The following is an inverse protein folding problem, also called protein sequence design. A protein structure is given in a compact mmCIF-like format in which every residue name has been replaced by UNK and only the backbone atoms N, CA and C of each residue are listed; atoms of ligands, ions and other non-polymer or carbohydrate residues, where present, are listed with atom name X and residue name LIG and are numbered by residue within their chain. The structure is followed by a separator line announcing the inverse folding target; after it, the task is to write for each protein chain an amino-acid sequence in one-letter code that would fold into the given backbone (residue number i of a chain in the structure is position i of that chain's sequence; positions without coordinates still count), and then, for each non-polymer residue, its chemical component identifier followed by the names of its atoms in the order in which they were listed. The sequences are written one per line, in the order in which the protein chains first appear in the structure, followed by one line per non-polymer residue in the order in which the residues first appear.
data_IF_163623991291
#
_entry.id   IF_163623991291
#
_cell.length_a   1.000
_cell.length_b   1.000
_cell.length_c   1.000
_cell.angle_alpha   90.00
_cell.angle_beta   90.00
_cell.angle_gamma   90.00
#
_symmetry.space_group_name_H-M   'P 1'
#
loop_
_entity.id
_entity.type
_entity.pdbx_description
1 polymer ?
#
# COMPACT_ATOMS: atom_id res chain seq x y z
N UNK A 1 -29.07 12.38 -22.84
CA UNK A 1 -29.77 12.31 -21.33
C UNK A 1 -31.31 11.92 -22.00
N UNK A 2 -31.48 10.84 -22.47
CA UNK A 2 -32.93 9.82 -22.49
C UNK A 2 -33.47 10.28 -21.23
N UNK A 3 -34.97 11.30 -21.36
CA UNK A 3 -35.36 12.10 -19.85
C UNK A 3 -36.50 11.06 -19.37
N UNK A 4 -36.94 10.05 -19.96
CA UNK A 4 -37.92 9.07 -19.75
C UNK A 4 -37.21 8.05 -18.62
N UNK A 5 -36.37 7.56 -19.65
CA UNK A 5 -35.19 6.55 -18.06
C UNK A 5 -34.80 6.93 -16.95
N UNK A 6 -34.41 8.66 -17.06
CA UNK A 6 -34.24 9.11 -16.29
C UNK A 6 -35.26 8.99 -14.99
N UNK A 7 -36.56 9.73 -15.49
CA UNK A 7 -37.35 9.59 -15.10
C UNK A 7 -38.55 8.08 -14.35
N UNK A 8 -38.16 7.37 -14.77
CA UNK A 8 -38.18 5.79 -14.22
C UNK A 8 -37.55 5.64 -13.10
N UNK A 9 -36.14 5.75 -13.08
CA UNK A 9 -35.46 5.19 -11.91
C UNK A 9 -35.57 6.42 -10.49
N UNK A 10 -36.32 7.43 -11.36
CA UNK A 10 -36.63 8.41 -9.80
C UNK A 10 -38.32 8.28 -9.19
N UNK A 11 -38.95 8.21 -10.21
CA UNK A 11 -40.17 7.44 -9.75
C UNK A 11 -40.43 6.24 -9.21
N UNK A 12 -40.01 5.09 -9.46
CA UNK A 12 -39.90 4.18 -9.15
C UNK A 12 -38.87 3.47 -8.99
N UNK A 13 -37.58 3.91 -8.27
CA UNK A 13 -36.43 3.39 -7.53
C UNK A 13 -36.63 1.55 -7.52
N UNK A 14 -35.49 0.93 -8.16
CA UNK A 14 -35.29 -0.51 -8.10
C UNK A 14 -34.20 -0.61 -6.69
N UNK A 15 -34.60 -1.39 -5.86
CA UNK A 15 -34.01 -1.91 -4.70
C UNK A 15 -33.90 -0.64 -3.28
N UNK A 16 -34.59 0.07 -3.66
CA UNK A 16 -34.49 1.52 -2.81
C UNK A 16 -35.44 0.98 -0.99
N UNK A 17 -34.61 1.46 -0.51
CA UNK A 17 -35.08 0.88 1.41
C UNK A 17 -34.80 -0.23 1.41
N UNK A 18 -34.40 -1.25 0.20
CA UNK A 18 -34.07 -2.59 0.65
C UNK A 18 -33.35 -3.15 0.92
N UNK A 19 -32.95 -3.68 2.14
CA UNK A 19 -32.00 -4.15 2.50
C UNK A 19 -32.68 -5.76 3.26
N UNK A 20 -32.15 -7.07 2.98
CA UNK A 20 -32.42 -8.18 3.81
C UNK A 20 -31.33 -8.16 4.84
N UNK A 21 -30.81 -9.00 5.66
CA UNK A 21 -30.00 -9.39 6.59
C UNK A 21 -28.98 -10.16 5.95
N UNK A 22 -27.78 -9.84 5.92
CA UNK A 22 -26.53 -10.14 5.53
C UNK A 22 -26.20 -9.77 4.04
N UNK A 23 -26.46 -9.31 3.97
CA UNK A 23 -25.67 -8.06 2.64
C UNK A 23 -24.70 -7.11 3.09
N UNK A 24 -23.45 -6.95 2.57
CA UNK A 24 -22.56 -6.02 2.36
C UNK A 24 -22.87 -4.68 2.21
N UNK A 25 -22.77 -4.05 3.03
CA UNK A 25 -23.18 -2.42 3.45
C UNK A 25 -21.36 -1.64 2.88
N UNK A 26 -21.78 -0.91 1.42
CA UNK A 26 -20.53 0.61 1.30
C UNK A 26 -21.66 1.64 0.84
N UNK A 27 -20.74 2.78 1.30
CA UNK A 27 -20.98 4.04 1.68
C UNK A 27 -20.07 5.02 0.85
N UNK A 28 -20.40 6.18 0.36
CA UNK A 28 -20.33 7.24 -0.49
C UNK A 28 -20.84 8.57 -0.25
N UNK A 29 -19.90 9.96 -0.11
CA UNK A 29 -20.72 11.14 0.16
C UNK A 29 -20.08 11.97 1.59
N UNK A 30 -20.56 13.12 1.32
CA UNK A 30 -20.04 13.79 2.87
C UNK A 30 -19.20 14.51 2.84
N UNK A 31 -19.08 15.54 1.68
CA UNK A 31 -17.79 16.96 2.08
C UNK A 31 -18.38 17.99 1.25
N UNK A 32 -19.37 17.72 0.15
CA UNK A 32 -19.75 19.15 -0.65
C UNK A 32 -20.50 19.42 -1.28
N UNK A 33 -21.29 18.59 -1.55
CA UNK A 33 -22.96 18.34 -1.83
C UNK A 33 -23.63 18.04 -0.78
N UNK A 34 -23.34 17.49 0.32
CA UNK A 34 -24.48 16.72 1.21
C UNK A 34 -25.00 15.47 1.07
N UNK A 35 -25.05 14.93 -0.09
CA UNK A 35 -25.35 14.01 -1.22
C UNK A 35 -24.58 12.56 -0.19
N UNK A 36 -25.39 11.89 0.54
CA UNK A 36 -25.26 10.32 1.34
C UNK A 36 -25.89 9.32 0.54
N UNK A 37 -24.98 8.20 0.26
CA UNK A 37 -25.75 7.15 -0.50
C UNK A 37 -24.51 5.79 0.35
N UNK A 38 -25.18 4.76 0.44
CA UNK A 38 -25.81 3.34 0.84
C UNK A 38 -26.08 2.46 0.06
N UNK A 39 -25.36 1.45 -0.74
CA UNK A 39 -25.57 0.45 -1.22
C UNK A 39 -24.91 -0.56 -1.20
N UNK A 40 -26.12 -1.71 -0.67
CA UNK A 40 -25.42 -2.82 -0.11
C UNK A 40 -25.62 -4.22 -0.97
N UNK A 41 -25.28 -5.39 -1.07
CA UNK A 41 -24.93 -6.35 -2.31
C UNK A 41 -24.42 -7.65 -1.29
N UNK A 42 -25.37 -8.41 -1.85
CA UNK A 42 -24.90 -10.25 -1.30
C UNK A 42 -24.77 -10.93 -2.42
N UNK A 43 -23.38 -11.61 -1.82
CA UNK A 43 -23.72 -12.48 -2.82
C UNK A 43 -22.83 -14.20 -2.42
N UNK A 44 -23.73 -15.11 -3.46
CA UNK A 44 -23.68 -16.74 -2.87
C UNK A 44 -23.06 -17.17 -4.44
N UNK A 45 -21.81 -17.78 -3.97
CA UNK A 45 -20.74 -18.25 -5.10
C UNK A 45 -20.17 -17.59 -5.97
N UNK A 46 -20.26 -17.23 -7.11
CA UNK A 46 -19.35 -16.48 -8.09
C UNK A 46 -20.89 -15.45 -8.09
N UNK A 47 -22.16 -15.06 -7.42
CA UNK A 47 -23.10 -14.09 -8.44
C UNK A 47 -23.54 -13.40 -7.35
N UNK A 48 -23.58 -12.11 -7.65
CA UNK A 48 -24.79 -11.32 -6.63
C UNK A 48 -26.12 -11.75 -6.57
N UNK A 49 -26.73 -12.06 -5.50
CA UNK A 49 -27.85 -12.68 -5.68
C UNK A 49 -29.29 -11.54 -5.24
N UNK A 50 -28.63 -10.48 -4.61
CA UNK A 50 -29.63 -9.35 -3.94
C UNK A 50 -28.68 -8.15 -4.30
N UNK A 51 -28.89 -6.92 -4.56
CA UNK A 51 -28.62 -6.02 -4.45
C UNK A 51 -29.52 -4.61 -3.30
N UNK A 52 -29.08 -3.78 -3.15
CA UNK A 52 -30.46 -2.59 -2.80
C UNK A 52 -29.60 -1.35 -2.29
N UNK A 53 -30.32 0.07 -2.59
CA UNK A 53 -29.96 0.68 -1.97
C UNK A 53 -30.24 1.68 -0.59
N UNK A 54 -29.89 2.91 0.36
CA UNK A 54 -30.51 4.01 0.67
C UNK A 54 -29.78 5.41 -0.02
N UNK A 55 -30.07 6.53 -0.28
CA UNK A 55 -30.03 7.59 -0.85
C UNK A 55 -30.26 8.75 0.01
N UNK A 56 -29.50 9.64 0.46
CA UNK A 56 -30.41 10.99 0.94
C UNK A 56 -29.53 12.05 -0.16
N UNK A 57 -30.11 13.04 -0.73
CA UNK A 57 -29.43 13.79 -1.30
C UNK A 57 -30.28 13.86 -2.83
N UNK A 58 -29.81 14.55 -3.73
CA UNK A 58 -30.29 14.90 -4.77
C UNK A 58 -31.45 13.95 -5.63
N UNK A 59 -32.06 14.06 -6.48
CA UNK A 59 -33.01 13.34 -7.25
C UNK A 59 -32.36 12.29 -8.27
N UNK A 60 -30.81 13.07 -8.67
CA UNK A 60 -29.64 11.94 -9.56
C UNK A 60 -29.36 10.52 -8.33
N UNK A 61 -29.33 11.21 -7.51
CA UNK A 61 -28.67 10.17 -6.74
C UNK A 61 -29.44 8.88 -6.10
N UNK A 62 -30.44 9.19 -6.07
CA UNK A 62 -31.70 8.11 -6.08
C UNK A 62 -31.92 7.04 -7.71
N UNK A 63 -31.58 7.97 -8.52
CA UNK A 63 -31.59 7.66 -9.82
C UNK A 63 -30.40 6.56 -10.10
N UNK A 64 -29.17 7.14 -9.78
CA UNK A 64 -28.05 6.48 -9.98
C UNK A 64 -27.59 5.26 -8.73
N UNK A 65 -28.30 5.26 -7.92
CA UNK A 65 -28.28 3.95 -6.98
C UNK A 65 -29.57 2.93 -7.26
N UNK A 66 -30.55 3.60 -7.87
CA UNK A 66 -31.55 2.75 -8.85
C UNK A 66 -30.60 2.10 -9.91
N UNK A 67 -30.20 2.83 -10.83
CA UNK A 67 -29.54 1.99 -11.88
C UNK A 67 -28.16 1.18 -11.36
N UNK A 68 -27.58 1.73 -10.58
CA UNK A 68 -26.67 0.64 -9.85
C UNK A 68 -26.53 -0.60 -9.78
N UNK A 69 -27.91 -0.83 -8.91
CA UNK A 69 -28.82 -2.61 -8.33
C UNK A 69 -29.23 -3.02 -9.81
N UNK A 70 -29.81 -2.41 -10.43
CA UNK A 70 -30.48 -2.82 -11.39
C UNK A 70 -29.12 -3.43 -12.64
N UNK A 71 -27.59 -2.94 -12.55
CA UNK A 71 -26.97 -3.61 -13.48
C UNK A 71 -26.14 -4.67 -12.97
N UNK A 72 -26.29 -4.41 -11.63
CA UNK A 72 -25.69 -5.85 -10.86
C UNK A 72 -26.33 -7.08 -10.21
N UNK A 73 -27.46 -6.78 -9.74
CA UNK A 73 -28.34 -7.92 -9.47
C UNK A 73 -28.67 -9.14 -10.53
N UNK A 74 -28.59 -10.32 -10.21
CA UNK A 74 -28.53 -11.11 -10.85
C UNK A 74 -27.11 -11.65 -11.48
N UNK A 75 -26.26 -10.83 -11.90
CA UNK A 75 -24.79 -11.16 -11.99
C UNK A 75 -23.82 -11.48 -11.81
N UNK A 76 -23.01 -12.39 -12.49
CA UNK A 76 -21.92 -12.46 -12.18
C UNK A 76 -20.82 -11.55 -11.35
N UNK A 77 -20.21 -12.18 -10.54
CA UNK A 77 -19.31 -10.68 -9.78
C UNK A 77 -18.65 -9.78 -10.22
N UNK A 78 -17.52 -10.41 -11.51
CA UNK A 78 -17.22 -10.20 -12.51
C UNK A 78 -17.70 -8.74 -13.55
N UNK A 79 -18.91 -9.60 -13.96
CA UNK A 79 -19.77 -8.16 -14.40
C UNK A 79 -20.19 -6.98 -13.84
N UNK A 80 -20.80 -7.59 -12.48
CA UNK A 80 -21.22 -6.33 -11.19
C UNK A 80 -19.54 -5.59 -11.24
N UNK A 81 -18.36 -6.37 -10.42
CA UNK A 81 -17.30 -5.20 -10.32
C UNK A 81 -16.58 -4.83 -11.70
N UNK A 82 -17.63 -4.49 -12.98
CA UNK A 82 -16.99 -3.75 -14.36
C UNK A 82 -17.92 -2.55 -14.51
N UNK A 83 -19.19 -2.35 -13.44
CA UNK A 83 -20.04 -1.06 -13.18
C UNK A 83 -19.44 0.20 -12.71
N UNK A 84 -19.10 0.65 -13.39
CA UNK A 84 -18.55 2.12 -13.13
C UNK A 84 -19.84 3.20 -13.68
N UNK A 85 -18.88 4.45 -13.47
CA UNK A 85 -19.33 6.05 -13.58
C UNK A 85 -20.42 5.77 -14.83
N UNK A 86 -19.40 5.33 -15.39
CA UNK A 86 -19.97 5.88 -17.29
C UNK A 86 -21.02 4.76 -17.35
N UNK A 87 -21.07 3.46 -17.01
CA UNK A 87 -22.27 2.55 -16.92
C UNK A 87 -23.97 2.84 -16.68
N UNK A 88 -23.36 3.50 -15.41
CA UNK A 88 -24.47 3.75 -14.35
C UNK A 88 -25.26 4.96 -15.49
N UNK A 89 -24.17 5.92 -15.79
CA UNK A 89 -25.26 7.08 -16.17
C UNK A 89 -25.22 6.83 -17.94
N UNK A 90 -25.33 5.87 -18.46
CA UNK A 90 -25.12 5.52 -19.28
C UNK A 90 -27.01 4.97 -19.34
N UNK A 91 -27.16 3.58 -18.40
CA UNK A 91 -28.38 3.42 -17.85
C UNK A 91 -29.22 4.48 -17.74
N UNK A 92 -29.25 5.40 -17.51
CA UNK A 92 -30.06 6.33 -16.97
C UNK A 92 -30.09 7.16 -17.65
N UNK A 93 -29.57 6.83 -19.45
CA UNK A 93 -29.76 7.79 -21.05
C UNK A 93 -29.12 8.73 -20.84
N UNK A 94 -27.62 8.64 -19.84
CA UNK A 94 -26.51 9.88 -19.97
C UNK A 94 -26.82 11.13 -18.67
N UNK A 95 -25.92 11.40 -17.71
CA UNK A 95 -26.45 12.30 -17.44
C UNK A 95 -25.22 13.82 -17.88
N UNK A 96 -26.14 15.02 -17.01
CA UNK A 96 -25.21 16.44 -17.48
C UNK A 96 -23.79 16.30 -16.67
N UNK A 97 -23.32 16.98 -16.76
CA UNK A 97 -21.69 17.42 -16.15
C UNK A 97 -22.13 17.50 -14.80
N UNK A 98 -22.88 18.34 -14.30
CA UNK A 98 -23.69 19.00 -13.17
C UNK A 98 -23.93 17.65 -12.38
N UNK A 99 -24.32 16.63 -13.19
CA UNK A 99 -24.57 15.23 -12.15
C UNK A 99 -24.24 14.07 -11.77
N UNK A 100 -23.33 14.29 -12.95
CA UNK A 100 -22.30 12.86 -13.12
C UNK A 100 -21.94 12.84 -11.70
N UNK A 101 -21.04 13.71 -11.02
CA UNK A 101 -20.94 13.15 -9.54
C UNK A 101 -21.82 12.23 -8.67
N UNK A 102 -23.64 11.99 -9.16
CA UNK A 102 -24.25 11.41 -8.28
C UNK A 102 -23.73 9.88 -8.61
N UNK A 103 -23.78 9.51 -10.16
CA UNK A 103 -23.22 8.02 -10.54
C UNK A 103 -21.51 7.58 -9.98
N UNK A 104 -20.55 8.75 -9.75
CA UNK A 104 -19.14 8.65 -8.84
C UNK A 104 -19.87 8.06 -7.72
N UNK A 105 -20.62 8.67 -6.73
CA UNK A 105 -20.83 8.44 -5.84
C UNK A 105 -21.71 6.82 -5.79
N UNK A 106 -22.78 6.46 -6.71
CA UNK A 106 -23.00 5.34 -6.63
C UNK A 106 -22.05 4.33 -6.68
N UNK A 107 -21.20 4.73 -7.66
CA UNK A 107 -20.20 3.54 -8.02
C UNK A 107 -19.06 3.54 -6.79
N UNK A 108 -19.11 4.23 -6.12
CA UNK A 108 -17.85 4.36 -4.97
C UNK A 108 -18.22 3.40 -3.74
N UNK A 109 -19.62 3.41 -3.17
CA UNK A 109 -20.28 2.88 -2.62
C UNK A 109 -20.67 1.28 -3.01
N UNK A 110 -20.89 0.93 -4.18
CA UNK A 110 -21.16 -0.33 -5.38
C UNK A 110 -19.86 -0.99 -4.97
N UNK A 111 -18.75 -0.36 -5.29
CA UNK A 111 -17.38 -1.57 -5.63
C UNK A 111 -16.98 -1.26 -4.03
N UNK A 112 -17.25 -0.46 -2.60
CA UNK A 112 -16.96 -0.84 -1.56
C UNK A 112 -17.99 -1.81 -0.92
N UNK A 113 -18.93 -2.26 -1.04
CA UNK A 113 -19.59 -3.42 -0.69
C UNK A 113 -19.33 -4.35 -1.45
N UNK A 114 -19.38 -4.37 -2.76
CA UNK A 114 -18.44 -5.30 -3.84
C UNK A 114 -17.40 -6.35 -3.20
N UNK A 115 -16.35 -4.97 -2.77
CA UNK A 115 -15.27 -5.71 -2.07
C UNK A 115 -15.23 -5.90 -0.96
N UNK A 116 -16.42 -5.94 -0.27
CA UNK A 116 -17.05 -6.10 1.33
C UNK A 116 -17.30 -7.74 0.61
N UNK A 117 -18.10 -8.23 0.47
CA UNK A 117 -18.64 -9.46 -0.24
C UNK A 117 -17.67 -10.39 -1.18
N UNK A 118 -16.72 -9.46 -1.77
CA UNK A 118 -16.21 -10.42 -2.46
C UNK A 118 -14.88 -11.67 -1.69
N UNK A 119 -15.44 -11.29 -0.08
CA UNK A 119 -14.17 -11.86 0.95
C UNK A 119 -14.94 -12.96 0.93
N UNK A 120 -16.33 -13.17 0.56
CA UNK A 120 -17.17 -14.19 1.22
C UNK A 120 -17.24 -15.05 -0.20
N UNK A 121 -16.97 -14.44 -1.61
CA UNK A 121 -17.33 -15.44 -2.84
C UNK A 121 -16.73 -16.46 -3.15
N UNK A 122 -17.02 -17.38 -3.91
CA UNK A 122 -16.02 -18.90 -3.94
C UNK A 122 -16.10 -19.08 -5.70
N UNK A 123 -15.56 -18.46 -6.35
CA UNK A 123 -15.34 -18.35 -7.75
C UNK A 123 -14.24 -19.51 -7.89
N UNK A 124 -15.07 -20.40 -9.04
CA UNK A 124 -13.57 -21.33 -9.31
C UNK A 124 -12.59 -20.72 -9.97
N UNK A 125 -11.62 -22.23 -9.16
CA UNK A 125 -10.07 -21.43 -10.19
C UNK A 125 -9.94 -21.27 -11.16
N UNK A 126 -9.06 -20.36 -12.03
CA UNK A 126 -8.90 -20.31 -13.40
C UNK A 126 -7.91 -20.21 -13.02
N UNK A 127 -7.06 -21.26 -14.22
CA UNK A 127 -5.38 -21.16 -14.04
C UNK A 127 -4.86 -20.23 -14.62
N UNK A 128 -5.31 -19.18 -15.46
CA UNK A 128 -4.99 -17.99 -16.24
C UNK A 128 -4.99 -16.90 -16.00
N UNK A 129 -6.02 -16.84 -14.62
CA UNK A 129 -6.55 -15.82 -14.27
C UNK A 129 -5.94 -14.88 -12.69
N UNK A 130 -5.11 -13.79 -12.94
CA UNK A 130 -4.18 -13.00 -12.11
C UNK A 130 -5.06 -11.63 -11.56
N UNK A 131 -4.54 -11.74 -9.76
CA UNK A 131 -5.20 -10.49 -9.28
C UNK A 131 -4.33 -9.68 -9.66
N UNK A 132 -4.52 -8.30 -9.83
CA UNK A 132 -3.45 -7.41 -10.21
C UNK A 132 -3.30 -6.00 -9.08
N UNK A 133 -2.66 -5.87 -8.71
CA UNK A 133 -3.27 -4.94 -7.42
C UNK A 133 -2.11 -3.40 -8.48
N UNK A 134 -3.71 -2.51 -7.84
CA UNK A 134 -3.60 -1.37 -8.39
C UNK A 134 -3.29 -0.30 -7.77
N UNK A 135 -2.77 1.06 -7.81
CA UNK A 135 -2.30 1.87 -6.80
C UNK A 135 -2.52 3.24 -7.11
N UNK A 136 -3.18 3.30 -8.66
CA UNK A 136 -3.55 4.25 -9.10
C UNK A 136 -2.12 5.38 -9.49
N UNK A 137 -1.18 4.72 -9.64
CA UNK A 137 0.35 4.85 -10.46
C UNK A 137 0.42 3.95 -11.75
N UNK A 138 1.59 4.78 -12.44
CA UNK A 138 1.73 4.62 -13.89
C UNK A 138 2.33 3.16 -13.71
N UNK A 139 2.84 2.39 -12.42
CA UNK A 139 3.72 0.91 -12.48
C UNK A 139 2.98 -0.17 -12.46
N UNK A 140 1.24 0.06 -11.29
CA UNK A 140 0.51 -1.17 -11.45
C UNK A 140 -0.55 -0.72 -12.88
N UNK A 141 -0.17 0.44 -13.42
CA UNK A 141 -1.21 0.01 -14.62
C UNK A 141 -0.79 -0.32 -15.69
N UNK A 142 0.57 -0.47 -15.83
CA UNK A 142 1.32 -1.04 -16.99
C UNK A 142 1.31 -2.38 -16.77
N UNK A 143 1.68 -2.63 -15.25
CA UNK A 143 1.62 -4.16 -14.88
C UNK A 143 -0.03 -4.36 -15.15
N UNK A 144 -0.93 -4.04 -14.69
CA UNK A 144 -2.36 -4.67 -15.61
C UNK A 144 -2.73 -4.84 -16.72
N UNK A 145 -2.05 -3.69 -17.41
CA UNK A 145 -2.18 -3.72 -19.12
C UNK A 145 -1.57 -4.87 -19.57
N UNK A 146 -0.20 -5.62 -19.26
CA UNK A 146 0.23 -5.99 -19.86
C UNK A 146 -0.02 -7.63 -19.29
N UNK A 147 -1.44 -7.59 -18.40
CA UNK A 147 -1.63 -8.73 -18.45
C UNK A 147 -3.21 -8.68 -18.30
N UNK A 148 -3.38 -7.88 -19.00
CA UNK A 148 -5.32 -7.40 -19.03
C UNK A 148 -6.19 -8.31 -19.05
N UNK A 149 -5.66 -9.34 -20.13
CA UNK A 149 -6.81 -10.97 -20.68
C UNK A 149 -7.32 -11.58 -19.48
N UNK A 150 -7.10 -11.62 -18.39
CA UNK A 150 -7.76 -12.81 -17.51
C UNK A 150 -7.02 -12.24 -16.50
N UNK A 151 -7.04 -10.25 -16.56
CA UNK A 151 -6.72 -9.68 -14.83
C UNK A 151 -7.80 -9.09 -14.09
N UNK A 152 -7.95 -9.49 -12.71
CA UNK A 152 -8.98 -8.61 -12.03
C UNK A 152 -8.28 -8.23 -11.09
N UNK A 153 -8.48 -6.20 -11.34
CA UNK A 153 -7.89 -5.37 -9.99
C UNK A 153 -8.66 -5.55 -9.27
N UNK A 154 -7.56 -4.98 -7.84
CA UNK A 154 -7.98 -4.78 -6.77
C UNK A 154 -6.94 -3.67 -6.16
N UNK A 155 -7.85 -2.61 -5.75
CA UNK A 155 -7.12 -1.41 -4.77
C UNK A 155 -7.71 -1.48 -3.63
N UNK A 156 -6.65 -1.05 -2.72
CA UNK A 156 -6.60 -0.98 -0.85
C UNK A 156 -6.88 0.28 -0.46
N UNK A 157 -8.08 0.23 0.11
CA UNK A 157 -8.35 1.86 1.37
C UNK A 157 -6.92 1.37 2.43
N UNK A 158 -6.17 1.95 3.05
CA UNK A 158 -5.39 1.67 3.62
C UNK A 158 -5.65 2.41 5.12
N UNK A 159 -5.59 3.57 4.80
CA UNK A 159 -5.32 4.80 5.73
C UNK A 159 -7.05 6.10 4.90
N UNK A 160 -7.27 6.77 6.01
CA UNK A 160 -8.01 7.80 5.88
C UNK A 160 -7.54 8.91 7.22
N UNK A 161 -7.03 9.92 7.00
CA UNK A 161 -6.41 11.07 7.87
C UNK A 161 -6.97 12.23 7.91
N UNK A 162 -7.93 13.48 8.46
CA UNK A 162 -8.56 14.24 7.75
C UNK A 162 -7.61 15.72 7.51
N UNK A 163 -6.37 15.16 8.11
CA UNK A 163 -5.55 16.60 7.63
C UNK A 163 -4.58 15.97 6.83
N UNK A 164 -4.77 14.87 5.51
CA UNK A 164 -3.83 14.11 4.57
C UNK A 164 -4.19 15.03 3.66
N UNK A 165 -2.94 15.03 2.57
CA UNK A 165 -3.13 15.33 1.56
C UNK A 165 -3.45 13.86 0.61
N UNK A 166 -4.82 13.92 -0.05
CA UNK A 166 -5.17 13.08 -0.42
C UNK A 166 -4.46 12.62 -1.76
N UNK A 167 -4.25 13.90 -2.42
CA UNK A 167 -3.33 13.69 -3.80
C UNK A 167 -1.98 12.92 -3.45
N UNK A 168 -1.57 13.35 -2.00
CA UNK A 168 -0.08 13.12 -1.45
C UNK A 168 0.24 11.29 -1.34
N UNK A 169 -1.31 10.13 -1.00
CA UNK A 169 -1.00 8.84 -0.90
C UNK A 169 -1.43 7.88 -1.93
N UNK A 170 -1.08 7.10 -2.23
CA UNK A 170 -1.48 6.01 -3.35
C UNK A 170 -2.25 5.38 -2.83
N UNK A 171 -3.47 5.62 -1.43
CA UNK A 171 -4.08 4.96 -0.88
C UNK A 171 -5.44 5.61 -0.25
N UNK A 172 -5.33 6.63 -1.20
CA UNK A 172 -5.90 7.36 -0.45
C UNK A 172 -7.72 7.30 -1.41
N UNK A 173 -8.66 8.22 -0.96
CA UNK A 173 -10.09 7.98 -1.28
C UNK A 173 -10.07 8.61 -3.07
N UNK A 174 -9.14 9.40 -3.75
CA UNK A 174 -8.92 9.50 -4.66
C UNK A 174 -7.86 8.55 -5.77
N UNK A 175 -7.17 8.29 -4.70
CA UNK A 175 -6.09 7.05 -5.69
C UNK A 175 -7.03 5.97 -5.85
N UNK A 176 -8.30 5.54 -5.35
CA UNK A 176 -8.71 4.35 -5.10
C UNK A 176 -9.55 4.72 -6.42
N UNK A 177 -10.74 5.98 -6.70
CA UNK A 177 -11.27 6.28 -7.37
C UNK A 177 -10.26 5.95 -9.10
N UNK A 178 -9.63 6.73 -8.76
CA UNK A 178 -7.98 6.14 -10.55
C UNK A 178 -8.20 5.18 -10.81
N UNK A 179 -7.79 4.82 -9.75
CA UNK A 179 -7.05 3.26 -10.07
C UNK A 179 -8.45 2.08 -10.76
N UNK A 180 -9.99 2.13 -10.21
CA UNK A 180 -10.57 1.57 -10.78
C UNK A 180 -11.27 2.33 -11.87
N UNK A 181 -11.14 3.80 -12.12
CA UNK A 181 -11.72 4.32 -13.80
C UNK A 181 -10.15 3.62 -14.73
N UNK A 182 -9.12 3.76 -14.38
CA UNK A 182 -8.49 2.86 -15.28
C UNK A 182 -8.59 1.54 -15.21
N UNK A 183 -8.86 0.86 -14.43
CA UNK A 183 -8.63 -0.68 -14.55
C UNK A 183 -10.48 -0.87 -15.41
N UNK A 184 -11.14 0.29 -15.40
CA UNK A 184 -12.52 0.10 -15.98
C UNK A 184 -12.30 0.67 -17.70
N UNK A 185 -11.82 1.68 -17.59
CA UNK A 185 -10.91 1.74 -18.98
C UNK A 185 -10.08 0.73 -20.13
N UNK A 186 -9.60 -0.16 -19.21
CA UNK A 186 -9.09 -1.27 -19.84
C UNK A 186 -9.82 -2.35 -19.66
N UNK A 187 -11.27 -1.80 -19.36
CA UNK A 187 -12.17 -3.24 -19.56
C UNK A 187 -12.01 -4.26 -18.45
N UNK A 188 -11.34 -3.92 -16.87
CA UNK A 188 -10.89 -4.84 -16.25
C UNK A 188 -12.18 -4.70 -15.07
N UNK A 189 -12.52 -6.20 -14.46
CA UNK A 189 -13.31 -5.84 -12.71
C UNK A 189 -12.46 -5.42 -12.22
N UNK A 190 -13.05 -4.62 -11.28
CA UNK A 190 -12.22 -3.92 -9.88
C UNK A 190 -13.35 -4.16 -8.21
N UNK A 191 -12.13 -4.13 -8.03
CA UNK A 191 -12.99 -4.68 -6.46
C UNK A 191 -11.65 -3.39 -5.25
N UNK A 192 -12.78 -2.83 -4.48
CA UNK A 192 -11.80 -2.28 -3.36
C UNK A 192 -11.88 -2.85 -2.16
N UNK A 193 -11.04 -3.29 -1.23
CA UNK A 193 -10.61 -3.44 0.10
C UNK A 193 -10.55 -2.71 0.60
N UNK A 194 -11.33 -2.91 1.50
CA UNK A 194 -11.04 -2.17 2.97
C UNK A 194 -10.26 -2.63 3.70
N UNK A 195 -8.85 -2.39 4.21
CA UNK A 195 -7.73 -2.98 5.30
C UNK A 195 -7.83 -1.53 6.10
N UNK A 196 -8.55 -0.25 6.51
CA UNK A 196 -7.83 0.52 7.27
C UNK A 196 -7.67 -0.10 8.69
N UNK A 197 -8.42 -1.08 9.08
CA UNK A 197 -8.65 -1.68 10.39
C UNK A 197 -6.97 -2.38 10.98
N UNK A 198 -6.65 -3.62 9.58
CA UNK A 198 -5.86 -4.15 9.63
C UNK A 198 -4.23 -3.27 9.37
N UNK A 199 -3.96 -2.24 8.91
CA UNK A 199 -3.34 -1.55 8.31
C UNK A 199 -2.92 -0.63 9.57
N UNK A 200 -4.00 -0.03 9.86
CA UNK A 200 -3.81 0.67 11.78
C UNK A 200 -3.00 -0.30 12.60
N UNK A 201 -3.59 -1.44 13.03
CA UNK A 201 -3.04 -2.35 14.10
C UNK A 201 -1.49 -3.06 13.55
N UNK A 202 -1.52 -3.62 12.05
CA UNK A 202 0.03 -4.24 11.34
C UNK A 202 0.46 -3.19 10.74
N UNK A 203 0.79 -1.67 11.04
CA UNK A 203 1.36 -0.46 10.20
C UNK A 203 1.49 0.05 10.78
N UNK A 204 0.66 0.99 11.43
CA UNK A 204 0.41 2.14 11.94
C UNK A 204 0.85 2.23 13.38
N UNK A 205 0.44 1.25 14.19
CA UNK A 205 0.54 1.06 15.70
C UNK A 205 2.09 0.29 15.95
N UNK A 206 2.98 -0.22 15.22
CA UNK A 206 4.24 -0.51 15.49
C UNK A 206 4.82 -0.18 15.20
N UNK A 207 4.93 1.14 14.23
CA UNK A 207 5.65 2.13 13.64
C UNK A 207 5.33 3.31 14.84
N UNK A 208 4.31 3.41 15.33
CA UNK A 208 4.58 4.64 16.43
C UNK A 208 5.18 3.83 17.67
N UNK A 209 5.10 2.47 18.34
CA UNK A 209 5.71 1.90 19.16
C UNK A 209 7.35 2.01 19.03
N UNK A 210 7.55 1.57 17.75
CA UNK A 210 9.42 1.90 17.59
C UNK A 210 9.69 3.26 17.78
N UNK A 211 8.77 4.33 17.16
CA UNK A 211 9.20 5.61 18.09
C UNK A 211 9.31 5.71 19.31
N UNK A 212 8.38 5.60 19.77
CA UNK A 212 8.08 5.85 21.20
C UNK A 212 9.49 4.87 21.97
N UNK A 213 9.94 4.27 21.03
CA UNK A 213 11.25 2.94 21.88
C UNK A 213 12.12 3.21 21.33
N UNK A 214 12.16 5.09 20.34
CA UNK A 214 13.74 5.22 20.35
C UNK A 214 14.17 4.82 18.85
N UNK A 215 13.31 3.67 18.25
CA UNK A 215 13.79 2.61 16.82
C UNK A 215 13.39 3.67 15.63
N UNK A 216 13.87 3.09 14.63
CA UNK A 216 13.45 3.73 13.24
C UNK A 216 12.84 2.79 12.39
N UNK A 217 11.79 2.48 12.59
CA UNK A 217 10.82 1.27 11.92
C UNK A 217 10.75 1.62 10.62
N UNK A 218 10.81 0.65 10.00
CA UNK A 218 10.21 0.35 8.21
C UNK A 218 9.23 -0.21 8.12
N UNK A 219 8.10 0.98 7.67
CA UNK A 219 6.55 0.36 8.08
C UNK A 219 6.09 -0.61 6.59
N UNK A 220 6.90 -0.23 5.29
CA UNK A 220 6.82 -0.51 3.96
C UNK A 220 6.63 -1.97 3.90
N UNK A 221 8.37 -2.24 4.63
CA UNK A 221 8.85 -4.01 4.45
C UNK A 221 7.34 -4.61 5.10
N UNK A 222 6.97 -4.34 6.57
CA UNK A 222 5.67 -5.11 7.20
C UNK A 222 4.59 -5.10 6.52
N UNK A 223 4.25 -3.74 6.01
CA UNK A 223 2.93 -3.56 4.91
C UNK A 223 2.95 -4.58 3.82
N UNK A 224 3.92 -4.44 3.35
CA UNK A 224 3.82 -5.66 1.88
C UNK A 224 4.23 -7.15 2.81
N UNK A 225 4.96 -7.26 3.62
CA UNK A 225 4.74 -8.48 4.03
C UNK A 225 4.06 -9.22 4.98
N UNK A 226 2.91 -8.50 5.80
CA UNK A 226 1.75 -9.26 6.74
C UNK A 226 0.69 -8.57 6.57
N UNK A 227 0.37 -7.15 5.68
CA UNK A 227 -1.12 -6.89 5.54
C UNK A 227 -1.39 -6.89 4.40
N UNK A 228 -0.11 -5.99 3.19
CA UNK A 228 -1.22 -5.72 1.84
C UNK A 228 -1.24 -6.74 1.27
N UNK A 229 -0.32 -7.52 0.96
CA UNK A 229 -0.43 -8.96 -0.46
C UNK A 229 -0.35 -10.18 -0.08
N UNK A 230 -0.97 -10.20 1.63
CA UNK A 230 -1.27 -11.63 2.24
C UNK A 230 -2.79 -11.47 2.03
N UNK A 231 -3.31 -10.59 2.24
CA UNK A 231 -4.99 -9.89 2.44
C UNK A 231 -5.22 -10.05 1.21
N UNK A 232 -4.42 -9.43 -0.18
CA UNK A 232 -4.89 -9.83 -1.38
C UNK A 232 -4.83 -10.93 -2.00
N UNK A 233 -3.87 -12.25 -1.46
CA UNK A 233 -3.64 -13.29 -1.82
C UNK A 233 -4.99 -14.16 -1.25
N UNK A 234 -5.14 -13.74 0.20
CA UNK A 234 -6.85 -14.05 0.35
C UNK A 234 -7.56 -13.78 -0.66
N UNK A 235 -8.09 -12.60 -0.98
CA UNK A 235 -8.72 -12.42 -1.88
C UNK A 235 -8.68 -12.91 -3.24
N UNK A 236 -7.37 -13.29 -3.67
CA UNK A 236 -7.28 -13.76 -4.78
C UNK A 236 -7.76 -15.64 -4.91
N UNK A 237 -7.51 -15.72 -3.69
CA UNK A 237 -8.41 -16.99 -3.59
C UNK A 237 -9.82 -17.19 -3.98
N UNK A 238 -10.42 -16.27 -2.96
CA UNK A 238 -11.93 -16.14 -2.84
C UNK A 238 -12.40 -15.79 -4.61
N UNK A 239 -12.11 -15.23 -5.17
CA UNK A 239 -11.80 -14.90 -6.24
C UNK A 239 -10.89 -16.22 -7.66
N UNK A 240 -10.92 -16.71 -7.38
CA UNK A 240 -10.28 -18.17 -8.07
C UNK A 240 -9.01 -17.53 -8.88
N UNK A 241 -8.33 -16.66 -8.65
CA UNK A 241 -7.26 -16.17 -9.17
C UNK A 241 -5.94 -17.05 -8.17
N UNK A 242 -5.15 -17.71 -9.18
CA UNK A 242 -3.76 -18.22 -8.37
C UNK A 242 -2.66 -17.84 -8.41
N UNK A 243 -2.82 -16.47 -9.12
CA UNK A 243 -1.86 -15.49 -8.88
C UNK A 243 -1.89 -14.37 -8.30
N UNK A 244 -1.31 -13.43 -8.08
CA UNK A 244 -1.40 -12.29 -7.52
C UNK A 244 0.08 -11.64 -8.62
N UNK A 245 -0.45 -10.31 -8.96
CA UNK A 245 0.61 -9.40 -9.86
C UNK A 245 0.73 -7.92 -9.41
N UNK A 246 1.79 -7.48 -9.31
CA UNK A 246 2.05 -5.82 -8.50
C UNK A 246 2.93 -5.72 -9.72
N UNK A 247 2.69 -3.90 -9.35
CA UNK A 247 3.56 -2.66 -10.15
C UNK A 247 5.47 -3.14 -9.56
N UNK A 248 5.55 -4.04 -8.72
CA UNK A 248 6.87 -4.02 -8.14
C UNK A 248 7.74 -4.45 -8.93
N UNK A 249 9.24 -4.09 -9.13
CA UNK A 249 10.16 -4.28 -9.38
C UNK A 249 11.31 -5.33 -8.64
N UNK A 250 11.20 -6.79 -8.96
CA UNK A 250 11.49 -7.76 -8.33
C UNK A 250 11.60 -9.02 -9.16
N UNK A 251 12.19 -9.82 -9.42
CA UNK A 251 12.68 -11.09 -9.97
C UNK A 251 11.80 -11.69 -9.14
N UNK A 252 11.91 -13.54 -9.25
CA UNK A 252 11.58 -14.68 -8.37
C UNK A 252 12.21 -15.66 -9.38
N UNK A 253 13.37 -16.48 -8.31
CA UNK A 253 14.47 -17.46 -8.55
C UNK A 253 13.30 -18.66 -8.71
N UNK A 254 14.01 -20.28 -9.45
CA UNK A 254 13.26 -21.15 -9.62
C UNK A 254 13.11 -21.38 -8.83
N UNK A 255 13.68 -21.47 -7.53
CA UNK A 255 13.36 -22.19 -6.13
C UNK A 255 12.71 -21.35 -4.96
N UNK A 256 11.96 -20.40 -5.82
CA UNK A 256 10.84 -19.48 -5.21
C UNK A 256 10.83 -17.87 -4.14
N UNK A 257 12.14 -17.75 -4.59
CA UNK A 257 12.95 -16.53 -3.46
C UNK A 257 12.88 -15.19 -4.44
N UNK A 258 12.64 -13.95 -3.72
CA UNK A 258 13.18 -12.99 -4.67
C UNK A 258 14.52 -12.41 -5.29
N UNK A 259 14.65 -12.41 -5.90
CA UNK A 259 15.65 -11.70 -7.03
C UNK A 259 16.08 -10.15 -7.41
N UNK A 260 16.50 -9.41 -6.81
CA UNK A 260 16.78 -8.14 -7.35
C UNK A 260 16.28 -7.78 -8.81
N UNK A 261 15.45 -6.87 -9.12
CA UNK A 261 15.13 -5.98 -10.77
C UNK A 261 16.20 -6.37 -11.60
N UNK A 262 15.94 -6.20 -12.91
CA UNK A 262 16.59 -6.01 -14.08
C UNK A 262 17.07 -4.25 -13.81
N UNK A 263 16.25 -3.42 -13.71
CA UNK A 263 16.88 -1.85 -13.07
C UNK A 263 17.08 -1.68 -11.98
N UNK A 264 17.85 -2.07 -11.43
CA UNK A 264 18.48 -1.49 -10.06
C UNK A 264 18.27 0.08 -9.70
N UNK A 265 17.91 0.83 -10.16
CA UNK A 265 17.31 1.91 -9.48
C UNK A 265 16.09 2.02 -9.30
N UNK A 266 15.33 1.10 -10.12
CA UNK A 266 13.91 0.36 -9.27
C UNK A 266 13.99 -0.79 -8.62
N UNK A 267 14.88 -1.30 -8.16
CA UNK A 267 15.02 -2.85 -7.58
C UNK A 267 14.52 -2.67 -6.09
N UNK A 268 13.19 -3.06 -5.67
CA UNK A 268 12.25 -3.23 -4.80
C UNK A 268 12.17 -4.51 -4.11
N UNK A 269 12.92 -5.47 -4.54
CA UNK A 269 13.35 -6.71 -3.99
C UNK A 269 13.57 -6.63 -2.15
N UNK A 270 14.44 -5.11 -1.77
CA UNK A 270 14.12 -5.09 0.11
C UNK A 270 12.85 -4.51 0.46
N UNK A 271 12.31 -3.92 0.04
CA UNK A 271 10.99 -3.95 0.50
C UNK A 271 10.13 -5.33 0.09
N UNK A 272 10.21 -6.15 -0.29
CA UNK A 272 9.62 -7.31 -0.49
C UNK A 272 10.51 -8.30 0.66
N UNK A 273 11.74 -7.89 1.09
CA UNK A 273 12.01 -9.46 1.80
C UNK A 273 11.16 -9.85 2.52
N UNK A 274 9.97 -9.51 3.07
CA UNK A 274 9.75 -9.97 4.40
C UNK A 274 8.47 -11.08 4.06
N UNK A 275 8.36 -11.05 2.71
CA UNK A 275 7.40 -12.12 2.02
C UNK A 275 7.80 -13.25 2.18
N UNK A 276 6.77 -14.28 2.29
CA UNK A 276 7.00 -16.00 3.15
C UNK A 276 7.31 -16.27 1.31
N UNK A 277 8.03 -17.73 1.47
CA UNK A 277 8.05 -18.22 0.31
C UNK A 277 6.55 -18.51 -0.68
N UNK A 278 6.03 -19.25 0.54
CA UNK A 278 4.84 -19.52 -0.37
C UNK A 278 3.93 -18.13 -0.61
N UNK A 279 4.38 -16.85 -0.22
CA UNK A 279 3.32 -15.88 -0.66
C UNK A 279 4.14 -15.52 -2.30
N UNK A 280 5.23 -15.33 -2.43
CA UNK A 280 6.24 -15.28 -3.73
C UNK A 280 6.12 -16.62 -4.88
N UNK A 281 6.09 -17.96 -4.38
CA UNK A 281 5.28 -18.38 -5.79
C UNK A 281 4.48 -18.01 -6.32
N UNK A 282 3.16 -17.26 -5.35
CA UNK A 282 2.11 -17.18 -6.08
C UNK A 282 2.38 -15.35 -6.67
N UNK A 283 3.41 -14.63 -6.58
CA UNK A 283 3.28 -13.29 -6.49
C UNK A 283 4.22 -13.19 -8.29
N UNK A 284 3.73 -12.58 -8.92
CA UNK A 284 4.13 -12.03 -10.46
C UNK A 284 4.09 -10.29 -10.26
N UNK A 285 5.31 -10.42 -10.71
CA UNK A 285 5.84 -9.23 -11.31
C UNK A 285 6.06 -8.94 -12.59
N UNK A 286 5.10 -8.28 -13.32
CA UNK A 286 5.05 -8.30 -14.87
C UNK A 286 6.25 -7.13 -15.38
N UNK A 287 6.47 -6.05 -14.53
CA UNK A 287 8.00 -5.10 -14.96
C UNK A 287 9.43 -5.83 -13.98
N UNK A 288 10.01 -6.69 -13.89
CA UNK A 288 10.67 -7.45 -13.15
C UNK A 288 12.00 -7.32 -14.73
N UNK A 289 11.53 -7.43 -15.52
CA UNK A 289 13.01 -7.28 -16.66
C UNK A 289 12.76 -5.66 -17.23
N UNK A 290 11.66 -4.94 -16.61
CA UNK A 290 11.76 -3.63 -17.61
C UNK A 290 12.62 -2.09 -16.64
N UNK A 291 13.08 -1.02 -17.26
CA UNK A 291 13.37 -0.07 -16.80
C UNK A 291 12.23 0.67 -16.67
N UNK A 292 12.67 2.12 -15.81
CA UNK A 292 11.49 2.72 -15.59
C UNK A 292 11.33 3.16 -16.97
N UNK A 293 12.21 4.04 -17.53
CA UNK A 293 11.85 4.80 -18.89
C UNK A 293 10.83 3.93 -19.91
N UNK A 294 10.89 2.66 -20.31
CA UNK A 294 9.98 1.62 -20.69
C UNK A 294 8.68 1.37 -20.42
N UNK A 295 8.56 1.07 -19.20
CA UNK A 295 7.61 1.13 -18.21
C UNK A 295 6.42 2.54 -18.93
N UNK A 296 7.41 3.81 -18.72
CA UNK A 296 6.85 5.08 -19.22
C UNK A 296 6.61 5.13 -20.70
N UNK A 297 7.11 4.16 -21.83
CA UNK A 297 6.96 4.41 -23.14
C UNK A 297 5.40 3.42 -23.31
N UNK A 298 5.45 2.47 -22.18
CA UNK A 298 3.95 1.76 -22.50
C UNK A 298 3.16 2.12 -22.01
N UNK A 299 2.80 2.58 -20.70
CA UNK A 299 2.12 3.60 -20.31
C UNK A 299 1.62 4.86 -21.38
N UNK A 300 2.34 5.10 -22.10
CA UNK A 300 2.05 6.04 -23.32
C UNK A 300 1.27 5.55 -24.01
N UNK A 301 2.18 4.60 -25.24
CA UNK A 301 1.76 3.92 -26.08
C UNK A 301 0.39 3.44 -25.85
N UNK A 302 0.08 2.81 -25.00
CA UNK A 302 -1.49 2.08 -24.67
C UNK A 302 -2.19 3.48 -23.88
N UNK A 303 -2.04 4.55 -24.20
CA UNK A 303 -3.02 5.91 -24.04
C UNK A 303 -3.36 5.56 -22.10
N UNK A 304 -2.69 5.19 -21.56
CA UNK A 304 -2.92 5.33 -20.09
C UNK A 304 -3.13 6.54 -19.64
N UNK A 305 -4.16 6.93 -18.76
CA UNK A 305 -4.75 8.32 -17.88
C UNK A 305 -3.65 8.43 -17.00
N UNK A 306 -3.06 7.73 -16.66
CA UNK A 306 -1.85 7.85 -15.78
C UNK A 306 -0.17 8.29 -15.85
N UNK A 307 -0.09 7.75 -17.68
CA UNK A 307 0.92 7.86 -17.70
C UNK A 307 2.01 8.75 -17.55
N UNK A 308 1.31 10.09 -17.57
CA UNK A 308 2.60 11.71 -16.99
C UNK A 308 2.42 11.24 -15.57
N UNK A 309 2.02 10.55 -14.88
CA UNK A 309 1.93 11.06 -13.42
C UNK A 309 3.60 10.77 -12.58
N UNK A 310 3.85 11.27 -11.85
CA UNK A 310 4.75 11.13 -11.06
C UNK A 310 4.61 9.99 -9.60
N UNK A 311 5.91 9.39 -9.38
CA UNK A 311 5.88 8.38 -8.43
C UNK A 311 5.51 8.90 -7.15
N UNK A 312 4.78 8.00 -6.46
CA UNK A 312 4.41 8.14 -4.88
C UNK A 312 5.67 8.66 -4.29
N UNK A 313 6.41 9.51 -3.34
CA UNK A 313 7.59 9.69 -2.45
C UNK A 313 6.63 9.68 -1.26
N UNK A 314 7.47 9.20 -0.31
CA UNK A 314 6.85 9.50 0.96
C UNK A 314 6.13 8.03 1.64
N UNK A 315 6.06 7.64 3.24
CA UNK A 315 4.87 7.18 3.31
C UNK A 315 4.05 6.93 3.36
N UNK A 316 3.01 6.30 2.35
CA UNK A 316 1.57 6.55 2.49
C UNK A 316 0.40 7.03 2.75
N UNK A 317 0.82 6.94 4.59
CA UNK A 317 0.22 7.63 5.84
C UNK A 317 0.30 8.96 6.29
N UNK A 318 1.51 9.54 6.42
CA UNK A 318 2.09 10.66 6.26
C UNK A 318 1.43 11.30 5.35
N UNK A 319 1.37 11.42 4.05
CA UNK A 319 0.83 11.73 3.21
C UNK A 319 0.71 13.46 2.97
N UNK A 320 1.92 14.07 3.25
CA UNK A 320 2.13 15.57 3.52
C UNK A 320 2.36 16.16 4.76
N UNK A 321 1.67 15.42 5.69
CA UNK A 321 1.45 16.09 7.17
C UNK A 321 2.75 16.15 7.83
N UNK A 322 3.94 14.85 7.57
CA UNK A 322 5.30 15.58 7.54
C UNK A 322 5.02 14.45 9.40
N UNK A 323 6.58 13.66 9.53
CA UNK A 323 6.61 12.48 10.58
C UNK A 323 5.91 13.03 11.87
N UNK A 324 6.85 14.29 11.94
CA UNK A 324 6.70 14.85 13.85
C UNK A 324 5.28 14.80 13.77
N UNK A 325 4.61 15.64 13.32
CA UNK A 325 3.38 16.20 13.57
C UNK A 325 2.30 14.71 13.22
N UNK A 326 2.57 13.93 12.47
CA UNK A 326 1.78 12.42 12.62
C UNK A 326 2.05 12.10 13.79
N UNK A 327 3.44 11.59 14.22
CA UNK A 327 3.69 11.21 15.89
C UNK A 327 3.23 12.07 16.88
N UNK A 328 2.94 13.14 17.02
CA UNK A 328 2.36 13.99 18.01
C UNK A 328 0.71 13.33 17.70
N UNK A 329 0.13 13.42 16.93
CA UNK A 329 -1.27 13.14 16.97
C UNK A 329 -1.98 11.91 17.31
N UNK A 330 -0.91 10.65 16.96
CA UNK A 330 -1.50 9.43 16.76
C UNK A 330 -0.38 8.70 17.94
N UNK A 331 0.56 8.74 18.54
CA UNK A 331 1.17 8.32 19.88
C UNK A 331 0.95 9.11 21.17
N UNK A 332 0.92 10.83 20.90
CA UNK A 332 0.89 11.73 21.72
C UNK A 332 2.44 11.84 22.17
N UNK A 333 3.03 11.68 21.00
CA UNK A 333 4.69 11.92 21.32
C UNK A 333 4.94 13.49 20.94
N UNK A 334 4.64 14.30 21.79
CA UNK A 334 4.74 15.52 21.84
C UNK A 334 5.87 16.08 21.51
N UNK A 335 6.13 17.09 21.38
CA UNK A 335 7.41 17.80 21.56
C UNK A 335 8.33 17.89 23.10
N UNK A 336 8.95 17.00 23.80
CA UNK A 336 9.80 17.26 24.78
C UNK A 336 11.10 17.94 24.50
N UNK A 337 11.41 19.02 24.72
CA UNK A 337 12.42 19.84 24.87
C UNK A 337 14.04 18.63 25.47
N UNK A 338 14.91 18.46 24.84
CA UNK A 338 16.10 17.92 25.40
C UNK A 338 17.40 18.27 24.51
N UNK A 339 18.45 17.83 25.45
CA UNK A 339 19.65 18.36 25.00
C UNK A 339 20.42 17.26 23.78
N UNK A 340 20.97 17.89 23.10
CA UNK A 340 21.70 17.20 21.64
C UNK A 340 23.00 17.17 22.46
N UNK A 341 24.09 16.47 22.89
CA UNK A 341 25.33 16.01 22.97
C UNK A 341 26.36 15.22 22.45
N UNK A 342 27.25 15.63 22.37
CA UNK A 342 28.37 15.18 21.96
C UNK A 342 28.49 13.50 22.57
N UNK A 343 29.50 12.82 22.25
CA UNK A 343 29.80 11.51 22.81
C UNK A 343 30.78 11.69 23.78
N UNK A 344 31.31 12.60 23.80
CA UNK A 344 32.17 12.94 25.22
C UNK A 344 31.22 13.56 26.26
N UNK A 345 29.95 14.01 26.01
CA UNK A 345 28.72 14.25 27.24
C UNK A 345 28.86 16.26 26.87
N UNK A 346 29.91 16.81 26.31
CA UNK A 346 29.45 18.31 25.96
C UNK A 346 27.90 18.33 25.39
N UNK A 347 27.12 19.64 25.93
CA UNK A 347 26.16 19.95 25.22
C UNK A 347 26.21 21.20 24.30
N UNK A 348 25.58 20.56 22.59
CA UNK A 348 26.11 21.14 21.82
C UNK A 348 25.09 22.19 21.07
N UNK A 349 23.14 21.85 21.83
CA UNK A 349 22.26 22.69 21.28
C UNK A 349 20.98 22.22 21.67
N UNK A 350 20.19 21.96 21.76
CA UNK A 350 18.73 21.99 22.10
C UNK A 350 17.87 21.28 21.27
N UNK A 351 17.41 20.33 21.42
CA UNK A 351 16.23 19.81 20.06
C UNK A 351 14.43 19.66 20.80
N UNK A 352 13.30 19.96 20.23
CA UNK A 352 11.93 20.09 20.55
C UNK A 352 11.62 18.35 20.72
N UNK A 353 12.35 17.27 20.69
CA UNK A 353 12.09 15.62 20.71
C UNK A 353 13.08 14.70 19.86
N UNK A 354 13.52 13.96 20.80
CA UNK A 354 14.40 12.88 20.44
C UNK A 354 14.01 12.12 19.48
N UNK A 355 12.40 11.88 19.14
CA UNK A 355 11.54 10.87 18.55
C UNK A 355 11.47 11.49 17.08
N UNK A 356 12.24 12.43 16.58
CA UNK A 356 12.60 13.65 15.33
C UNK A 356 13.69 12.92 14.86
N UNK A 357 14.63 12.36 15.83
CA UNK A 357 16.13 12.45 15.04
C UNK A 357 16.16 10.74 14.69
N UNK A 358 16.83 10.66 13.83
CA UNK A 358 17.00 9.18 13.52
C UNK A 358 18.63 8.59 13.33
N UNK A 359 19.25 7.71 13.82
CA UNK A 359 20.68 7.27 14.06
C UNK A 359 20.84 7.38 12.92
N UNK A 360 22.19 7.64 12.08
CA UNK A 360 23.02 8.27 11.10
C UNK A 360 22.35 9.81 10.99
N UNK A 361 21.24 10.17 10.93
CA UNK A 361 21.10 11.67 10.60
C UNK A 361 21.78 12.30 11.00
N UNK A 362 22.07 13.39 9.53
CA UNK A 362 23.07 15.00 9.22
C UNK A 362 22.21 16.01 9.49
N UNK A 363 21.16 15.89 8.61
CA UNK A 363 20.63 17.47 8.40
C UNK A 363 19.25 17.52 9.32
N UNK A 364 19.08 19.08 9.87
CA UNK A 364 18.54 19.18 11.05
C UNK A 364 18.75 19.19 12.24
N UNK A 365 20.33 18.72 12.27
CA UNK A 365 20.11 18.77 13.83
C UNK A 365 20.17 20.31 14.53
N UNK A 366 20.15 21.05 14.10
CA UNK A 366 20.12 22.65 14.33
C UNK A 366 21.44 23.24 15.09
N UNK A 367 22.53 22.27 15.32
CA UNK A 367 24.16 22.09 16.07
C UNK A 367 25.20 23.34 14.90
N UNK A 368 25.53 24.01 15.61
CA UNK A 368 26.80 24.47 14.87
C UNK A 368 28.13 23.70 15.01
N UNK A 369 28.66 23.42 14.08
CA UNK A 369 30.18 22.58 14.83
C UNK A 369 30.91 22.97 13.80
N UNK A 370 32.34 22.64 13.74
CA UNK A 370 33.17 23.12 12.72
C UNK A 370 33.20 21.71 11.85
N UNK A 371 32.95 20.59 12.54
CA UNK A 371 33.01 19.34 11.54
C UNK A 371 31.81 19.04 11.49
N UNK A 372 31.04 18.10 10.56
CA UNK A 372 29.71 17.75 10.14
C UNK A 372 29.43 16.34 11.33
N UNK A 373 28.55 16.86 12.34
CA UNK A 373 28.18 16.04 13.44
C UNK A 373 27.03 14.88 12.85
N UNK A 374 26.87 13.85 13.11
CA UNK A 374 25.55 12.70 12.91
C UNK A 374 24.99 12.28 14.04
N UNK A 375 23.58 11.81 14.35
CA UNK A 375 23.02 11.08 15.52
C UNK A 375 23.71 10.05 15.43
N UNK A 376 24.22 9.57 16.79
CA UNK A 376 25.03 8.34 16.63
C UNK A 376 23.98 7.55 17.74
N UNK A 377 23.18 8.30 18.85
CA UNK A 377 21.73 7.36 19.07
C UNK A 377 21.03 8.40 19.98
N UNK A 378 19.72 7.86 20.46
CA UNK A 378 18.80 8.62 21.51
C UNK A 378 19.17 8.03 22.75
N UNK A 379 19.28 8.64 23.66
CA UNK A 379 19.59 8.04 25.14
C UNK A 379 18.27 8.68 26.16
N UNK A 380 16.83 8.98 26.10
CA UNK A 380 15.97 9.05 26.98
C UNK A 380 15.49 10.35 26.49
N UNK A 381 15.81 11.45 26.61
CA UNK A 381 15.60 12.82 26.17
C UNK A 381 16.72 13.22 25.24
N UNK A 382 18.21 12.60 25.62
CA UNK A 382 19.15 13.23 24.66
C UNK A 382 19.59 13.08 23.49
N UNK A 383 19.62 13.49 22.74
CA UNK A 383 20.20 12.87 20.90
C UNK A 383 21.99 13.45 21.29
N UNK A 384 22.53 11.87 21.43
CA UNK A 384 23.98 11.73 21.42
C UNK A 384 24.78 12.27 19.92
N UNK A 385 24.87 12.69 19.83
CA UNK A 385 25.80 13.55 18.16
C UNK A 385 27.38 13.27 18.48
N UNK A 386 27.91 12.52 16.80
CA UNK A 386 29.21 12.85 16.82
C UNK A 386 29.82 12.35 15.62
N UNK A 387 31.26 12.09 15.47
CA UNK A 387 31.83 12.12 14.27
C UNK A 387 30.78 11.03 13.00
N UNK A 388 30.90 11.17 11.70
CA UNK A 388 30.76 9.85 10.89
C UNK A 388 31.69 8.45 11.65
N UNK A 389 32.62 8.71 11.93
CA UNK A 389 33.58 7.59 12.31
C UNK A 389 32.90 6.89 13.07
N UNK A 390 32.39 7.37 14.18
CA UNK A 390 31.90 7.21 15.43
C UNK A 390 30.36 6.23 15.30
N UNK A 391 29.76 6.21 14.01
CA UNK A 391 28.74 5.74 13.93
C UNK A 391 28.99 4.42 13.06
N UNK A 392 30.64 4.00 12.83
CA UNK A 392 31.12 3.07 12.11
C UNK A 392 30.87 1.53 13.03
N UNK A 393 30.33 0.16 12.66
CA UNK A 393 29.87 -0.75 13.37
C UNK A 393 30.64 -1.69 12.24
N UNK A 394 31.00 -2.77 12.58
CA UNK A 394 31.00 -4.10 12.15
C UNK A 394 30.23 -5.11 12.24
N UNK A 395 29.39 -5.00 13.54
CA UNK A 395 28.53 -5.85 13.90
C UNK A 395 27.42 -5.15 14.16
N UNK A 396 26.17 -6.10 13.69
CA UNK A 396 24.36 -6.04 13.53
C UNK A 396 24.23 -6.88 14.27
N UNK A 397 23.52 -6.55 15.29
CA UNK A 397 22.74 -7.61 15.93
C UNK A 397 20.95 -7.62 15.17
N UNK A 398 20.35 -8.72 14.69
CA UNK A 398 18.93 -8.88 14.31
C UNK A 398 18.12 -9.78 14.67
N UNK A 399 16.55 -9.02 15.05
CA UNK A 399 15.73 -9.76 15.58
C UNK A 399 15.26 -10.53 14.92
N UNK A 400 14.09 -11.17 15.22
CA UNK A 400 12.80 -12.03 14.30
C UNK A 400 13.65 -12.37 12.96
N UNK A 401 15.08 -12.84 13.13
CA UNK A 401 15.28 -13.29 11.62
C UNK A 401 14.45 -14.31 11.12
N UNK A 402 14.71 -14.45 9.93
CA UNK A 402 13.59 -15.63 9.27
C UNK A 402 14.80 -15.67 8.11
N UNK A 403 15.29 -17.24 7.62
CA UNK A 403 16.35 -17.66 6.84
C UNK A 403 15.54 -18.62 5.82
N UNK A 404 15.86 -18.28 4.19
CA UNK A 404 14.88 -19.23 3.24
C UNK A 404 16.46 -20.18 3.13
N UNK A 405 17.42 -19.47 3.23
CA UNK A 405 18.57 -20.39 3.32
C UNK A 405 19.59 -20.57 4.13
N UNK A 406 20.29 -21.90 4.27
CA UNK A 406 21.17 -21.60 6.02
C UNK A 406 22.07 -20.86 5.50
N UNK A 407 22.55 -20.07 7.17
CA UNK A 407 22.95 -18.73 7.45
C UNK A 407 24.34 -18.57 6.88
N UNK A 408 25.49 -19.49 6.14
CA UNK A 408 26.32 -19.94 5.93
C UNK A 408 26.38 -19.72 4.31
N UNK A 409 24.72 -19.24 3.97
CA UNK A 409 24.92 -19.24 2.22
C UNK A 409 24.66 -17.37 2.44
N UNK A 410 24.44 -16.61 3.17
CA UNK A 410 24.59 -15.12 3.25
C UNK A 410 25.86 -14.76 3.38
N UNK A 411 26.02 -13.94 2.31
CA UNK A 411 27.45 -13.34 1.68
C UNK A 411 27.14 -11.91 1.77
N UNK A 412 26.29 -11.06 1.50
CA UNK A 412 25.80 -9.54 1.59
C UNK A 412 25.03 -9.33 2.58
N UNK A 413 24.65 -8.15 3.08
CA UNK A 413 23.25 -7.99 4.02
C UNK A 413 22.99 -6.44 3.08
N UNK A 414 22.01 -5.69 3.33
CA UNK A 414 21.57 -5.00 2.98
C UNK A 414 20.18 -3.93 4.21
N UNK A 415 21.09 -3.27 4.87
CA UNK A 415 20.82 -2.69 6.05
C UNK A 415 20.03 -1.26 5.76
N UNK A 416 20.08 -0.94 4.85
CA UNK A 416 18.63 0.18 3.99
C UNK A 416 18.28 -0.06 3.09
N UNK A 417 17.44 0.84 2.74
CA UNK A 417 16.81 0.36 1.16
C UNK A 417 17.57 0.99 -0.18
N UNK A 418 18.03 2.27 -0.07
CA UNK A 418 19.09 2.87 -0.73
C UNK A 418 20.30 2.94 -0.45
N UNK A 419 20.71 1.71 0.61
CA UNK A 419 22.02 1.70 0.83
C UNK A 419 22.66 0.57 -0.08
N UNK A 420 24.13 0.82 -0.39
CA UNK A 420 24.79 -0.93 -0.93
C UNK A 420 24.38 -1.95 0.24
N UNK A 421 24.87 -2.93 -0.32
CA UNK A 421 24.98 -4.18 -0.06
C UNK A 421 26.45 -4.34 1.01
N UNK A 422 26.67 -5.05 1.82
CA UNK A 422 27.84 -5.23 2.64
C UNK A 422 28.09 -6.41 2.73
N UNK A 423 29.38 -6.84 2.47
CA UNK A 423 29.47 -8.55 2.62
C UNK A 423 29.38 -8.53 4.28
N UNK A 424 28.77 -10.04 4.35
CA UNK A 424 28.64 -10.13 5.37
C UNK A 424 28.97 -11.81 5.90
N UNK A 425 28.92 -12.15 7.39
CA UNK A 425 29.14 -13.73 7.55
C UNK A 425 27.88 -13.46 8.88
N UNK A 426 26.88 -14.27 8.66
CA UNK A 426 25.82 -14.88 10.01
C UNK A 426 26.76 -15.58 10.70
N UNK A 427 26.73 -15.41 12.54
CA UNK A 427 26.49 -15.80 13.70
C UNK A 427 26.02 -15.78 15.00
N UNK A 428 25.58 -17.25 14.62
CA UNK A 428 24.41 -17.75 15.42
C UNK A 428 22.90 -18.59 14.40
N UNK A 429 22.50 -19.09 15.35
CA UNK A 429 20.99 -19.49 15.24
C UNK A 429 19.82 -19.24 15.41
N UNK A 430 18.88 -19.59 14.71
CA UNK A 430 17.56 -19.48 15.02
C UNK A 430 16.99 -17.68 14.39
N UNK A 431 16.28 -16.94 15.41
CA UNK A 431 15.39 -15.94 15.33
C UNK A 431 16.50 -14.73 15.86
N UNK A 432 17.35 -14.92 16.24
CA UNK A 432 18.23 -14.01 16.73
C UNK A 432 19.89 -13.95 16.47
N UNK A 433 20.10 -12.92 15.35
CA UNK A 433 21.95 -13.75 14.70
C UNK A 433 22.48 -12.24 15.14
N UNK A 434 23.30 -12.69 14.55
CA UNK A 434 24.65 -11.21 14.70
C UNK A 434 25.10 -11.31 13.23
N UNK A 435 25.73 -10.33 12.47
CA UNK A 435 26.24 -9.94 11.21
C UNK A 435 27.69 -9.89 11.13
N UNK A 436 28.59 -10.66 11.31
CA UNK A 436 30.06 -9.70 10.97
C UNK A 436 30.27 -8.93 9.69
N UNK A 437 30.10 -7.94 9.73
CA UNK A 437 29.90 -7.09 8.16
C UNK A 437 32.29 -7.27 7.82
N UNK A 438 31.92 -7.50 6.77
CA UNK A 438 33.83 -7.31 5.67
C UNK A 438 34.09 -5.99 6.06
N UNK A 439 33.06 -4.83 5.87
CA UNK A 439 33.31 -3.38 6.20
C UNK A 439 32.62 -3.05 6.97
N UNK A 440 33.22 -1.49 7.66
CA UNK A 440 32.32 -0.70 8.61
C UNK A 440 31.04 0.32 7.87
N UNK A 441 29.88 -0.15 8.32
CA UNK A 441 28.82 0.25 8.02
C UNK A 441 28.31 1.60 8.70
N UNK A 442 28.10 2.41 8.36
CA UNK A 442 27.74 4.30 9.06
C UNK A 442 26.05 3.97 9.16
N UNK A 443 25.70 3.83 10.67
CA UNK A 443 24.03 4.50 10.92
C UNK A 443 23.42 2.73 10.49
N UNK A 444 23.65 1.88 10.83
CA UNK A 444 22.36 0.84 11.29
C UNK A 444 21.48 1.22 12.07
N UNK A 445 20.83 1.59 12.23
CA UNK A 445 19.80 2.14 12.81
C UNK A 445 18.75 1.07 13.38
N UNK A 446 18.31 1.01 14.80
CA UNK A 446 17.67 0.10 15.23
C UNK A 446 16.35 0.11 15.01
N UNK A 447 15.38 -0.91 14.65
CA UNK A 447 14.05 -0.68 14.04
C UNK A 447 13.87 -0.90 12.38
N UNK A 448 15.00 -0.39 11.75
CA UNK A 448 15.41 -0.87 10.54
C UNK A 448 15.25 -2.68 9.93
N UNK A 449 15.19 -2.54 8.78
CA UNK A 449 14.98 -4.04 7.98
C UNK A 449 16.67 -4.40 7.83
N UNK A 450 16.83 -5.56 8.09
CA UNK A 450 18.47 -6.17 7.18
C UNK A 450 17.82 -7.24 7.00
N UNK A 451 18.18 -7.09 5.41
CA UNK A 451 17.87 -7.64 4.26
C UNK A 451 19.22 -9.11 3.81
N UNK A 452 19.00 -10.20 3.91
CA UNK A 452 19.79 -11.00 3.90
C UNK A 452 20.37 -11.64 2.58
N UNK A 453 21.41 -11.63 2.12
CA UNK A 453 21.45 -11.52 0.29
C UNK A 453 22.77 -12.92 0.11
N UNK A 454 22.65 -13.76 -0.82
CA UNK A 454 23.52 -14.18 -1.58
C UNK A 454 23.65 -13.92 -2.95
N UNK A 455 24.59 -13.23 -3.14
CA UNK A 455 24.32 -12.55 -4.15
C UNK A 455 23.54 -11.54 -4.60
N UNK A 456 22.76 -11.44 -5.39
CA UNK A 456 21.34 -10.74 -5.71
C UNK A 456 20.11 -11.20 -5.55
N UNK A 457 20.32 -12.21 -4.54
CA UNK A 457 19.11 -13.28 -4.46
C UNK A 457 18.55 -12.70 -2.33
N UNK A 458 17.78 -12.45 -2.34
CA UNK A 458 17.52 -12.44 -0.55
C UNK A 458 16.86 -13.54 -0.17
N UNK A 459 17.48 -14.00 0.95
CA UNK A 459 17.77 -15.44 1.06
C UNK A 459 17.37 -15.35 3.35
N UNK A 460 17.23 -13.92 3.40
CA UNK A 460 16.56 -14.03 5.03
C UNK A 460 16.31 -12.29 4.85
N UNK A 461 15.55 -12.42 6.17
CA UNK A 461 15.42 -10.97 6.71
C UNK A 461 15.16 -10.78 7.92
N UNK A 462 15.63 -10.01 8.47
CA UNK A 462 14.95 -9.32 10.16
C UNK A 462 15.15 -8.02 10.49
N UNK A 463 15.19 -7.67 11.55
CA UNK A 463 14.95 -6.65 12.46
C UNK A 463 16.30 -5.98 13.24
N UNK A 464 16.93 -5.17 13.19
CA UNK A 464 18.07 -4.29 13.46
C UNK A 464 17.87 -4.13 15.05
N UNK A 465 18.50 -4.38 16.04
CA UNK A 465 18.72 -3.88 17.32
C UNK A 465 20.04 -3.48 18.31
N UNK A 466 21.10 -3.53 17.19
CA UNK A 466 21.87 -2.77 17.62
C UNK A 466 22.74 -3.45 16.77
#
# INVERSE_FOLDING_TARGET
MDRERFEEHLAAPTGRGALRSGGHDGHAGGALCGDLIRVSVRVEGDRVVAAGFDADGCGALTAAGSAAVMLVEGEHIFTAARVGTTAIAEELGGLSPGKLHAADLAADALHRALGAAAREAAVPVDEGRVLVAMSGGVDSAVAAHLLRENAVAVTLELWRDEENDAGASCCSADAVRLARMVAHQMGLPHFTLDLRPEFRAGVVDPFLAGYAAGETPNPCVSCNGHVRLDEMLALADRLGAPFLATGHYARVTEDGLLRAAADPAKDQSYMLAALSPASIARMRFPLAELTKPEVRVIATEAALPVASRADSQDLCFLAGTGKARFLARHAGLEDKPGEIVTTTGEIVGDHHGAHNFTVGQRKGLGVQAPEPLYVIRTEGRRVVVGSKDELATQRVRVRGARLHRPGSEVDAVRLRYHSRAVPCRVVGEGRSLELELGEPFHGAAPGQTACLLRGDVVVGVGTITA
#
